data_IF_954677887091
#
_entry.id   IF_954677887091
#
_cell.length_a   1.000
_cell.length_b   1.000
_cell.length_c   1.000
_cell.angle_alpha   90.00
_cell.angle_beta   90.00
_cell.angle_gamma   90.00
#
_symmetry.space_group_name_H-M   'P 1'
#
loop_
_entity.id
_entity.type
_entity.pdbx_description
1 polymer ?
#
# COMPACT_ATOMS: atom_id res chain seq x y z
N UNK A 1 -13.45 14.35 -60.08
CA UNK A 1 -13.14 14.87 -59.05
C UNK A 1 -12.70 14.24 -57.66
N UNK A 2 -12.08 13.07 -57.39
CA UNK A 2 -11.23 12.59 -56.31
C UNK A 2 -11.45 13.44 -55.51
N UNK A 3 -11.86 13.11 -54.28
CA UNK A 3 -11.72 13.49 -52.89
C UNK A 3 -10.54 13.13 -52.16
N UNK A 4 -9.26 13.54 -51.81
CA UNK A 4 -8.83 12.64 -50.61
C UNK A 4 -8.93 12.62 -49.45
N UNK A 5 -9.27 11.49 -49.25
CA UNK A 5 -9.53 11.58 -47.50
C UNK A 5 -7.92 11.37 -46.90
N UNK A 6 -7.51 12.56 -45.47
CA UNK A 6 -6.39 12.98 -45.05
C UNK A 6 -6.81 12.01 -44.40
N UNK A 7 -5.95 10.80 -43.80
CA UNK A 7 -6.23 10.24 -42.45
C UNK A 7 -5.16 10.63 -41.67
N UNK A 8 -5.17 11.21 -40.59
CA UNK A 8 -4.42 12.07 -39.50
C UNK A 8 -3.67 10.97 -38.59
N UNK A 9 -2.79 10.10 -38.84
CA UNK A 9 -2.25 9.15 -37.91
C UNK A 9 -1.44 9.78 -37.01
N UNK A 10 -2.15 9.79 -35.68
CA UNK A 10 -1.65 10.27 -34.99
C UNK A 10 -0.60 8.96 -34.35
N UNK A 11 1.05 8.84 -34.87
CA UNK A 11 1.91 8.49 -34.10
C UNK A 11 2.48 8.95 -32.98
N UNK A 12 1.58 8.71 -31.83
CA UNK A 12 2.31 9.57 -30.30
C UNK A 12 3.19 8.30 -29.82
N UNK A 13 4.44 8.35 -29.29
CA UNK A 13 5.29 7.45 -28.57
C UNK A 13 4.73 7.30 -27.59
N UNK A 14 3.91 5.94 -27.55
CA UNK A 14 3.53 5.41 -26.04
C UNK A 14 5.00 4.79 -25.78
N UNK A 15 5.76 5.46 -25.30
CA UNK A 15 6.67 5.16 -24.56
C UNK A 15 6.28 4.95 -23.02
N UNK A 16 5.58 3.66 -22.75
CA UNK A 16 5.01 3.36 -21.32
C UNK A 16 6.46 2.93 -20.67
N UNK A 17 7.21 3.47 -19.56
CA UNK A 17 7.76 3.52 -18.73
C UNK A 17 7.83 1.77 -18.53
N UNK A 18 8.17 0.81 -18.99
CA UNK A 18 8.28 -0.24 -18.71
C UNK A 18 8.65 -0.27 -16.99
N UNK A 19 8.06 0.12 -16.35
CA UNK A 19 8.06 0.05 -14.58
C UNK A 19 7.97 -1.37 -14.66
N UNK A 20 9.18 -2.35 -14.96
CA UNK A 20 9.37 -3.29 -15.14
C UNK A 20 8.80 -4.09 -13.45
N UNK A 21 8.15 -4.59 -13.19
CA UNK A 21 7.31 -5.33 -11.61
C UNK A 21 8.68 -5.84 -11.41
N UNK A 22 9.79 -5.13 -10.40
CA UNK A 22 10.53 -5.49 -10.29
C UNK A 22 10.01 -6.77 -8.85
N UNK A 23 9.86 -8.22 -9.59
CA UNK A 23 9.95 -9.55 -8.52
C UNK A 23 11.29 -9.92 -8.56
N UNK A 24 12.45 -9.13 -8.07
CA UNK A 24 13.36 -10.03 -7.73
C UNK A 24 12.80 -10.33 -6.85
N UNK A 25 13.43 -12.13 -6.69
CA UNK A 25 12.57 -13.24 -5.89
C UNK A 25 13.46 -13.24 -4.52
N UNK A 26 13.89 -12.27 -4.30
CA UNK A 26 13.85 -11.66 -2.38
C UNK A 26 12.71 -10.56 -2.30
N UNK A 27 11.88 -10.98 -1.05
CA UNK A 27 11.14 -10.12 -0.40
C UNK A 27 11.16 -8.93 -0.63
N UNK A 28 10.04 -8.40 -0.62
CA UNK A 28 10.24 -6.56 -0.27
C UNK A 28 10.93 -6.33 1.02
N UNK A 29 12.32 -5.86 0.98
CA UNK A 29 13.11 -4.84 1.79
C UNK A 29 12.10 -3.84 2.85
N UNK A 30 12.27 -4.24 3.76
CA UNK A 30 11.58 -3.28 5.32
C UNK A 30 12.58 -2.11 5.71
N UNK A 31 11.84 -0.74 5.24
CA UNK A 31 13.56 0.04 6.35
C UNK A 31 12.97 0.05 8.00
N UNK A 32 14.51 -0.32 8.15
CA UNK A 32 14.62 -0.84 9.82
C UNK A 32 15.13 0.63 10.71
N UNK A 33 15.35 0.83 11.63
CA UNK A 33 15.45 1.71 12.70
C UNK A 33 16.81 2.30 12.00
N UNK A 34 17.94 2.18 11.15
CA UNK A 34 18.74 2.43 10.97
C UNK A 34 18.73 3.22 9.33
N UNK A 35 17.60 2.91 9.29
CA UNK A 35 17.07 3.50 7.76
C UNK A 35 15.99 5.10 8.08
N UNK A 36 16.09 5.78 9.11
CA UNK A 36 14.67 6.54 9.29
C UNK A 36 15.09 7.35 8.90
N UNK A 37 16.71 8.07 8.80
CA UNK A 37 17.13 9.22 8.01
C UNK A 37 17.02 9.37 6.79
N UNK A 38 16.42 8.34 6.08
CA UNK A 38 16.31 7.96 4.57
C UNK A 38 15.11 8.14 4.30
N UNK A 39 14.43 8.21 5.42
CA UNK A 39 13.14 8.08 4.84
C UNK A 39 12.51 9.05 4.70
N UNK A 40 11.29 9.74 3.73
CA UNK A 40 10.67 11.06 3.09
C UNK A 40 9.27 10.93 4.35
N UNK A 41 9.27 11.69 4.91
CA UNK A 41 8.16 12.36 5.60
C UNK A 41 7.52 13.41 4.12
N UNK A 42 6.62 12.93 3.94
CA UNK A 42 5.64 13.55 2.64
C UNK A 42 4.70 14.33 2.79
N UNK A 43 5.41 15.55 3.19
CA UNK A 43 4.67 16.62 3.54
C UNK A 43 3.48 17.10 2.91
N UNK A 44 4.02 17.39 1.64
CA UNK A 44 2.49 17.65 0.69
C UNK A 44 2.75 15.87 0.19
N UNK A 45 1.31 15.38 -0.35
CA UNK A 45 1.14 14.05 -0.96
C UNK A 45 1.06 14.68 -1.86
N UNK A 46 2.51 13.57 -2.96
CA UNK A 46 2.41 13.78 -4.04
C UNK A 46 1.42 12.94 -4.79
N UNK A 47 1.31 12.47 -5.64
CA UNK A 47 0.29 11.57 -6.82
C UNK A 47 0.71 10.31 -6.80
N UNK A 48 1.69 9.92 -6.35
CA UNK A 48 2.36 8.51 -6.43
C UNK A 48 2.09 7.86 -4.91
N UNK A 49 2.41 8.84 -4.02
CA UNK A 49 2.04 8.69 -2.21
C UNK A 49 0.09 8.73 -2.32
N UNK A 50 -0.64 9.36 -3.14
CA UNK A 50 -1.98 9.52 -3.21
C UNK A 50 -2.83 8.03 -3.87
N UNK A 51 -1.93 7.57 -4.78
CA UNK A 51 -2.38 6.26 -5.28
C UNK A 51 -2.06 5.04 -4.49
N UNK A 52 -0.99 5.25 -3.47
CA UNK A 52 0.12 3.89 -3.21
C UNK A 52 -1.36 4.39 -1.69
N UNK A 53 -1.33 5.17 -0.85
CA UNK A 53 -2.22 5.15 0.12
C UNK A 53 -4.04 4.62 -0.48
N UNK A 54 -4.38 4.92 -1.52
CA UNK A 54 -5.76 4.35 -2.10
C UNK A 54 -5.54 3.19 -2.16
N UNK A 55 -4.07 2.65 -3.19
CA UNK A 55 -4.24 0.87 -3.26
C UNK A 55 -4.04 -0.02 -1.45
N UNK A 56 -3.80 0.84 -0.68
CA UNK A 56 -3.28 0.12 0.69
C UNK A 56 -5.10 0.54 1.12
N UNK A 57 -5.61 0.89 1.30
CA UNK A 57 -6.76 1.05 1.94
C UNK A 57 -7.80 0.31 1.03
N UNK A 58 -7.79 -0.02 0.18
CA UNK A 58 -8.29 -0.47 -1.15
C UNK A 58 -7.96 -2.38 -0.68
N UNK A 59 -6.81 -2.30 -0.47
CA UNK A 59 -6.54 -4.19 0.28
C UNK A 59 -6.76 -4.18 1.39
N UNK A 60 -6.73 -3.55 2.29
CA UNK A 60 -6.96 -3.82 3.47
C UNK A 60 -8.87 -3.86 3.45
N UNK A 61 -9.66 -3.22 3.13
CA UNK A 61 -11.48 -3.25 2.36
C UNK A 61 -11.23 -4.95 2.51
N UNK A 62 -10.70 -5.09 0.84
CA UNK A 62 -10.96 -6.46 0.10
C UNK A 62 -10.43 -7.46 1.00
N UNK A 63 -9.57 -7.15 1.88
CA UNK A 63 -8.92 -8.69 2.91
C UNK A 63 -10.16 -8.41 4.12
N UNK A 64 -10.78 -7.53 4.32
CA UNK A 64 -11.35 -7.28 5.93
C UNK A 64 -13.29 -8.02 5.14
N UNK A 65 -13.23 -7.52 3.90
CA UNK A 65 -14.63 -7.65 3.40
C UNK A 65 -15.43 -6.15 3.61
N UNK A 66 -15.66 -6.05 2.54
CA UNK A 66 -16.17 -4.92 1.81
C UNK A 66 -17.83 -4.45 2.81
N UNK A 67 -18.13 -5.51 3.09
CA UNK A 67 -19.86 -5.88 3.66
C UNK A 67 -19.53 -6.20 5.84
N UNK A 68 -18.09 -5.96 5.90
CA UNK A 68 -17.85 -6.61 7.31
C UNK A 68 -18.21 -5.62 8.29
N UNK A 69 -19.46 -5.69 9.37
CA UNK A 69 -19.98 -5.11 10.42
C UNK A 69 -18.94 -4.00 11.06
N UNK A 70 -17.62 -4.05 11.04
CA UNK A 70 -16.64 -2.99 11.44
C UNK A 70 -16.89 -1.95 10.91
N UNK A 71 -17.52 -1.96 9.37
CA UNK A 71 -17.56 -0.64 8.92
C UNK A 71 -18.77 -0.38 8.77
N UNK A 72 -19.95 -1.31 9.51
CA UNK A 72 -21.62 -1.14 9.25
C UNK A 72 -21.80 0.69 9.99
N UNK A 73 -20.67 1.24 10.42
CA UNK A 73 -21.59 2.64 11.04
C UNK A 73 -21.09 3.77 9.99
N UNK A 74 -20.10 3.15 9.39
CA UNK A 74 -19.08 3.82 7.83
C UNK A 74 -20.40 4.71 6.91
N UNK A 75 -20.22 5.96 6.31
CA UNK A 75 -20.45 5.95 5.38
C UNK A 75 -20.17 5.13 3.98
N UNK A 76 -18.87 4.61 4.19
CA UNK A 76 -18.45 3.76 3.54
C UNK A 76 -17.01 3.16 4.47
N UNK A 77 -16.54 1.54 4.17
CA UNK A 77 -15.34 1.16 4.74
C UNK A 77 -14.09 2.07 4.25
N UNK A 78 -13.79 2.59 3.41
CA UNK A 78 -12.64 3.80 3.21
C UNK A 78 -12.80 4.76 4.42
N UNK A 79 -13.99 5.14 4.60
CA UNK A 79 -14.25 5.98 6.01
C UNK A 79 -13.53 5.54 6.97
N UNK A 80 -13.79 4.40 7.00
CA UNK A 80 -13.54 4.23 8.74
C UNK A 80 -11.44 4.14 8.90
N UNK A 81 -11.16 4.24 7.58
CA UNK A 81 -9.52 3.83 7.70
C UNK A 81 -8.79 5.32 7.39
N UNK A 82 -7.24 5.03 7.61
CA UNK A 82 -6.65 6.48 7.11
C UNK A 82 -5.47 5.54 7.08
N UNK A 83 -4.47 6.25 6.19
CA UNK A 83 -3.19 6.21 5.57
C UNK A 83 -2.12 6.86 5.91
N UNK A 84 -1.06 6.91 6.27
CA UNK A 84 0.56 7.62 6.20
C UNK A 84 0.93 6.93 5.84
N UNK A 85 1.90 7.86 4.70
CA UNK A 85 2.54 7.03 3.67
C UNK A 85 3.91 7.62 4.12
N UNK A 86 5.12 6.87 3.62
CA UNK A 86 6.66 7.27 3.55
C UNK A 86 7.16 6.80 2.58
N UNK A 87 8.28 7.59 1.91
CA UNK A 87 8.90 7.15 0.67
C UNK A 87 10.26 6.47 1.22
N UNK A 88 10.54 5.40 0.96
CA UNK A 88 12.48 4.93 1.09
C UNK A 88 12.56 4.25 -0.56
N UNK A 89 13.26 4.38 -0.69
CA UNK A 89 13.96 4.21 -1.97
C UNK A 89 12.84 4.65 -3.12
N UNK A 90 12.64 3.75 -4.02
CA UNK A 90 11.76 3.79 -5.48
C UNK A 90 10.36 3.55 -4.76
N UNK A 91 10.30 3.45 -3.21
CA UNK A 91 8.99 2.10 -2.65
C UNK A 91 8.31 3.24 -1.78
N UNK A 92 6.72 3.27 -1.71
CA UNK A 92 5.87 3.96 -1.01
C UNK A 92 5.68 2.79 0.48
N UNK A 93 5.84 3.05 1.93
CA UNK A 93 5.16 2.11 2.48
C UNK A 93 4.25 3.19 3.00
N UNK A 94 2.97 2.49 3.36
CA UNK A 94 1.65 2.93 3.60
C UNK A 94 1.59 2.21 5.17
N UNK A 95 1.20 2.67 6.23
CA UNK A 95 1.07 2.05 7.74
C UNK A 95 -0.98 3.03 7.36
N UNK A 96 -1.98 1.45 7.60
CA UNK A 96 -3.28 1.81 7.53
C UNK A 96 -3.55 1.91 9.04
N UNK A 97 -4.08 2.89 9.60
CA UNK A 97 -4.95 2.87 10.91
C UNK A 97 -6.06 3.15 10.85
N UNK A 98 -6.92 2.21 11.91
CA UNK A 98 -8.28 2.37 12.19
C UNK A 98 -8.74 4.05 12.33
N UNK A 99 -10.05 4.59 11.91
CA UNK A 99 -10.47 6.28 12.36
C UNK A 99 -11.99 5.59 12.54
N UNK A 100 -12.31 4.43 13.34
CA UNK A 100 -13.86 4.68 13.18
C UNK A 100 -14.77 5.65 14.32
N UNK A 101 -13.41 6.22 14.71
CA UNK A 101 -14.23 8.13 15.50
C UNK A 101 -14.68 8.63 14.27
N UNK A 102 -14.34 8.67 12.83
CA UNK A 102 -15.27 9.15 12.26
C UNK A 102 -16.67 8.73 11.67
N UNK A 103 -16.85 7.73 12.37
CA UNK A 103 -18.23 6.91 12.11
C UNK A 103 -19.07 7.23 13.26
N UNK A 104 -18.63 7.88 14.29
CA UNK A 104 -19.47 7.69 15.56
C UNK A 104 -19.29 6.79 16.56
N UNK A 105 -18.08 6.20 16.51
CA UNK A 105 -17.95 5.10 16.78
C UNK A 105 -16.44 5.53 17.86
N UNK A 106 -16.02 5.03 18.91
CA UNK A 106 -15.38 5.16 19.92
C UNK A 106 -13.59 4.81 19.28
N UNK A 107 -12.74 5.57 19.29
CA UNK A 107 -11.67 5.20 18.75
C UNK A 107 -10.53 4.20 19.18
N UNK A 108 -11.16 3.48 19.93
CA UNK A 108 -10.14 3.01 20.73
C UNK A 108 -10.67 1.24 20.60
N UNK A 109 -11.56 0.88 19.36
CA UNK A 109 -11.77 -0.45 19.51
C UNK A 109 -11.04 -1.96 19.24
N UNK A 110 -9.92 -1.38 18.86
CA UNK A 110 -8.96 -1.96 18.37
C UNK A 110 -7.62 -1.48 18.97
N UNK A 111 -6.98 -1.43 20.06
CA UNK A 111 -5.78 -0.99 20.36
C UNK A 111 -5.26 -1.46 19.98
N UNK A 112 -3.55 -0.93 18.74
CA UNK A 112 -2.72 -1.18 18.28
C UNK A 112 -3.35 -2.06 16.78
N UNK A 113 -4.00 -2.35 16.41
CA UNK A 113 -4.69 -2.55 15.14
C UNK A 113 -3.72 -1.63 13.94
N UNK A 114 -2.97 -1.96 12.97
CA UNK A 114 -2.57 -1.48 12.09
C UNK A 114 -1.97 -2.65 11.57
N UNK A 115 -1.87 -1.69 9.85
CA UNK A 115 -1.10 -2.92 8.71
C UNK A 115 -0.79 -1.98 7.82
N UNK A 116 0.60 -2.64 7.73
CA UNK A 116 1.14 -1.95 6.58
C UNK A 116 2.04 -2.65 5.60
N UNK A 117 2.09 -1.68 4.46
CA UNK A 117 2.12 -2.22 2.72
C UNK A 117 3.24 -1.76 1.85
N UNK A 118 3.86 -2.44 1.66
CA UNK A 118 4.86 -1.68 0.66
C UNK A 118 3.97 -1.44 -1.06
N UNK A 119 4.21 -0.57 -1.58
CA UNK A 119 2.97 -0.28 -2.71
C UNK A 119 4.15 0.43 -4.15
N UNK A 120 4.09 0.33 -5.18
CA UNK A 120 5.09 0.70 -5.99
C UNK A 120 4.45 2.20 -6.29
N UNK A 121 5.12 2.95 -6.69
CA UNK A 121 4.03 4.45 -7.58
C UNK A 121 3.30 4.73 -8.45
N UNK A 122 3.42 3.18 -8.93
CA UNK A 122 2.07 3.23 -10.06
C UNK A 122 0.87 2.65 -8.97
N UNK A 123 0.48 2.14 -8.02
CA UNK A 123 -0.20 1.67 -6.84
C UNK A 123 -0.31 0.53 -6.88
N UNK A 124 0.41 -0.36 -7.01
CA UNK A 124 0.35 -1.85 -7.25
C UNK A 124 1.01 -2.35 -5.69
N UNK A 125 0.51 -2.69 -5.00
CA UNK A 125 0.60 -3.74 -3.96
C UNK A 125 1.88 -4.46 -3.94
N UNK A 126 3.35 -4.37 -3.66
CA UNK A 126 3.97 -4.94 -3.85
C UNK A 126 4.46 -6.07 -2.17
N UNK A 127 3.46 -6.05 -1.20
CA UNK A 127 3.98 -6.91 0.39
C UNK A 127 2.86 -6.28 0.96
N UNK A 128 2.84 -6.88 1.92
CA UNK A 128 2.02 -6.62 3.32
C UNK A 128 2.94 -6.80 4.32
N UNK A 129 2.97 -6.30 5.36
CA UNK A 129 3.75 -7.10 6.26
C UNK A 129 2.99 -7.27 7.35
N UNK A 130 2.99 -8.56 7.74
CA UNK A 130 2.59 -9.66 8.62
C UNK A 130 1.93 -8.73 9.98
N UNK A 131 1.22 -9.05 10.44
CA UNK A 131 0.69 -8.92 12.10
C UNK A 131 1.97 -9.46 12.74
N UNK A 132 2.59 -9.00 13.87
CA UNK A 132 3.65 -9.61 14.61
C UNK A 132 3.24 -11.31 15.17
N UNK A 133 1.99 -11.72 15.06
CA UNK A 133 1.47 -13.10 15.79
C UNK A 133 1.89 -13.89 14.16
N UNK A 134 1.57 -13.34 12.77
CA UNK A 134 1.96 -13.70 11.71
C UNK A 134 3.20 -14.01 11.19
N UNK A 135 3.93 -12.77 11.57
CA UNK A 135 5.74 -12.92 11.65
C UNK A 135 6.56 -14.13 12.87
N UNK A 136 5.70 -14.52 13.70
CA UNK A 136 6.30 -14.76 14.89
C UNK A 136 5.90 -16.36 14.60
N UNK A 137 4.85 -16.77 13.51
CA UNK A 137 4.76 -18.16 13.15
C UNK A 137 5.26 -18.58 11.54
N UNK A 138 5.68 -17.06 11.14
CA UNK A 138 7.13 -17.31 9.98
C UNK A 138 8.30 -17.45 10.00
N UNK A 139 8.73 -17.28 11.48
CA UNK A 139 9.78 -17.32 11.74
C UNK A 139 10.53 -19.00 11.57
N UNK A 140 11.95 -19.36 11.13
CA UNK A 140 11.73 -20.62 10.67
C UNK A 140 12.70 -21.03 12.32
N UNK A 141 11.91 -22.24 13.46
CA UNK A 141 12.78 -22.87 14.40
C UNK A 141 14.25 -22.90 13.61
N UNK A 142 14.94 -22.26 13.70
CA UNK A 142 16.63 -22.68 14.26
C UNK A 142 16.81 -22.45 15.20
N UNK A 143 16.50 -23.55 15.97
CA UNK A 143 16.93 -24.43 17.65
C UNK A 143 16.99 -25.78 17.14
N UNK A 144 17.83 -26.42 17.02
CA UNK A 144 18.32 -27.47 16.91
C UNK A 144 19.37 -28.13 16.24
N UNK A 145 21.17 -27.38 16.48
CA UNK A 145 22.36 -28.25 16.38
C UNK A 145 23.06 -28.10 17.71
N UNK A 146 22.57 -28.65 18.68
CA UNK A 146 23.79 -28.59 19.59
C UNK A 146 24.87 -29.86 19.07
N UNK A 147 26.22 -29.56 19.02
CA UNK A 147 26.73 -31.07 19.20
C UNK A 147 27.15 -30.61 20.31
#
# INVERSE_FOLDING_TARGET
MLAALSALVCVGCATTPTATPQKSGGGIEWPGRRDVSDITNLGAVDGGAALAASAAIREVVQRVGPQSELFSKCPSPAAALDARVFKWRDVYYVTVDERFDRCGEARSRFPDWFESYAVSPAGVVLARRGSEPEQARAAPTSAQVRR
#
